data_IF_010253895819
#
_entry.id   IF_010253895819
#
_cell.length_a   1.000
_cell.length_b   1.000
_cell.length_c   1.000
_cell.angle_alpha   90.00
_cell.angle_beta   90.00
_cell.angle_gamma   90.00
#
_symmetry.space_group_name_H-M   'P 1'
#
loop_
_entity.id
_entity.type
_entity.pdbx_description
1 polymer ?
#
# COMPACT_ATOMS: atom_id res chain seq x y z
N UNK A 1 16.82 3.09 9.96
CA UNK A 1 16.01 3.82 8.96
C UNK A 1 14.99 4.37 10.05
N UNK A 2 13.77 5.15 9.09
CA UNK A 2 13.15 6.42 9.76
C UNK A 2 12.09 5.51 10.53
N UNK A 3 11.53 4.36 10.39
CA UNK A 3 10.80 3.59 11.08
C UNK A 3 10.85 2.65 12.58
N UNK A 4 11.92 2.55 12.67
CA UNK A 4 12.91 1.81 13.47
C UNK A 4 13.15 2.80 15.10
N UNK A 5 13.06 4.20 14.79
CA UNK A 5 13.03 4.95 15.87
C UNK A 5 11.91 4.67 16.61
N UNK A 6 11.21 4.32 16.16
CA UNK A 6 9.66 4.30 16.68
C UNK A 6 9.11 2.76 17.32
N UNK A 7 10.23 1.81 16.97
CA UNK A 7 9.95 0.60 17.18
C UNK A 7 10.50 -0.84 16.10
N UNK A 8 10.05 -1.50 16.18
CA UNK A 8 10.78 -3.08 15.72
C UNK A 8 10.03 -3.16 14.49
N UNK A 9 10.74 -3.26 13.34
CA UNK A 9 10.37 -3.23 11.75
C UNK A 9 10.41 -4.58 11.57
N UNK A 10 9.40 -5.40 11.29
CA UNK A 10 9.66 -7.17 10.79
C UNK A 10 10.02 -7.07 9.46
N UNK A 11 9.29 -6.12 8.65
CA UNK A 11 9.59 -6.53 7.09
C UNK A 11 9.05 -5.01 6.19
N UNK A 12 9.88 -4.07 5.26
CA UNK A 12 10.08 -3.35 4.72
C UNK A 12 9.88 -3.47 3.03
N UNK A 13 8.78 -3.30 2.18
CA UNK A 13 8.27 -3.47 1.10
C UNK A 13 8.28 -2.34 0.35
N UNK A 14 8.65 -1.38 -0.71
CA UNK A 14 8.79 -0.70 -1.77
C UNK A 14 7.88 -1.36 -2.71
N UNK A 15 7.03 -0.29 -3.39
CA UNK A 15 6.35 -0.68 -4.07
C UNK A 15 6.95 -0.06 -5.65
N UNK A 16 7.79 -0.79 -6.74
CA UNK A 16 8.16 -0.44 -7.67
C UNK A 16 7.43 -0.78 -9.02
N UNK A 17 7.72 -0.14 -9.75
CA UNK A 17 7.03 -0.53 -11.69
C UNK A 17 7.69 -1.78 -11.85
N UNK A 18 7.15 -2.52 -12.19
CA UNK A 18 7.64 -3.90 -12.75
C UNK A 18 8.80 -3.38 -14.21
N UNK A 19 8.06 -2.66 -15.34
CA UNK A 19 8.59 -2.55 -16.09
C UNK A 19 9.67 -1.66 -16.22
N UNK A 20 9.33 -0.50 -15.55
CA UNK A 20 10.62 1.07 -15.55
C UNK A 20 11.38 0.25 -14.39
N UNK A 21 11.01 -0.23 -13.64
CA UNK A 21 11.74 -0.20 -12.51
C UNK A 21 11.96 1.39 -10.69
N UNK A 22 10.98 1.82 -11.71
CA UNK A 22 10.97 2.92 -11.04
C UNK A 22 10.14 2.91 -9.81
N UNK A 23 10.53 3.76 -8.76
CA UNK A 23 9.36 3.39 -7.29
C UNK A 23 8.53 4.64 -7.44
N UNK A 24 7.13 3.86 -6.99
CA UNK A 24 5.63 3.91 -7.32
C UNK A 24 5.77 5.15 -6.28
N UNK A 25 6.55 5.57 -5.61
CA UNK A 25 6.67 6.43 -4.53
C UNK A 25 5.65 5.90 -3.02
N UNK A 26 5.38 4.46 -3.37
CA UNK A 26 4.77 3.79 -1.78
C UNK A 26 5.40 2.88 -1.18
N UNK A 27 5.15 1.95 -0.01
CA UNK A 27 5.69 0.90 0.37
C UNK A 27 4.82 0.72 1.81
N UNK A 28 5.20 -0.81 2.09
CA UNK A 28 4.32 -1.15 3.12
C UNK A 28 5.36 -1.58 4.23
N UNK A 29 4.84 -1.05 5.55
CA UNK A 29 5.81 -1.32 6.56
C UNK A 29 5.50 -2.26 7.35
N UNK A 30 5.72 -3.81 7.96
CA UNK A 30 4.90 -4.21 9.24
C UNK A 30 5.82 -4.22 9.99
N UNK A 31 5.14 -3.77 11.22
CA UNK A 31 5.46 -3.89 12.31
C UNK A 31 4.88 -4.65 13.39
N UNK A 32 5.82 -5.56 14.19
CA UNK A 32 5.06 -6.55 15.09
C UNK A 32 3.62 -6.26 16.05
N UNK A 33 3.66 -4.71 15.91
CA UNK A 33 2.78 -4.25 17.56
C UNK A 33 1.58 -3.12 16.71
N UNK A 34 0.67 -3.01 16.86
CA UNK A 34 -0.55 -1.64 16.56
C UNK A 34 0.57 -1.09 17.36
N UNK A 35 0.65 -0.82 18.40
CA UNK A 35 1.19 0.36 18.57
C UNK A 35 2.41 0.98 18.41
N UNK A 36 3.67 0.10 17.71
CA UNK A 36 4.54 0.66 17.72
C UNK A 36 4.08 1.10 16.46
N UNK A 37 2.89 0.58 15.27
CA UNK A 37 2.68 1.35 14.20
C UNK A 37 1.76 2.47 14.11
N UNK A 38 1.27 2.67 15.48
CA UNK A 38 0.40 4.18 15.78
C UNK A 38 1.64 5.14 15.88
N UNK A 39 2.60 4.72 16.92
CA UNK A 39 3.52 5.72 17.21
C UNK A 39 4.44 6.27 15.94
N UNK A 40 4.50 5.38 14.77
CA UNK A 40 5.11 5.41 13.74
C UNK A 40 4.81 6.43 13.17
N UNK A 41 3.01 6.11 13.02
CA UNK A 41 2.36 6.93 12.01
C UNK A 41 2.10 8.42 12.45
N UNK A 42 2.02 8.59 13.98
CA UNK A 42 2.22 9.55 14.50
C UNK A 42 3.13 10.69 13.41
N UNK A 43 4.21 9.93 13.99
CA UNK A 43 5.41 10.70 13.93
C UNK A 43 6.29 11.15 12.43
N UNK A 44 5.78 10.28 11.53
CA UNK A 44 6.05 10.09 10.12
C UNK A 44 5.36 10.59 9.03
N UNK A 45 4.30 10.89 9.58
CA UNK A 45 2.97 11.61 8.75
C UNK A 45 3.01 12.88 8.30
N UNK A 46 3.05 13.16 7.58
CA UNK A 46 3.49 14.67 7.15
C UNK A 46 5.07 14.77 7.18
N UNK A 47 5.74 13.92 7.81
CA UNK A 47 7.62 14.50 7.80
C UNK A 47 8.12 13.95 6.40
N UNK A 48 9.47 14.81 6.73
CA UNK A 48 9.91 14.22 5.37
C UNK A 48 10.67 13.48 5.07
N UNK A 49 11.17 13.18 4.75
CA UNK A 49 11.98 11.72 4.39
C UNK A 49 12.82 11.41 2.77
N UNK A 50 14.38 11.76 2.91
CA UNK A 50 15.08 11.80 2.06
C UNK A 50 15.00 12.96 0.49
N UNK A 51 14.21 14.16 1.71
CA UNK A 51 13.42 15.55 0.39
C UNK A 51 12.48 15.30 0.03
N UNK A 52 11.57 14.35 0.36
CA UNK A 52 10.34 13.98 0.03
C UNK A 52 8.90 13.98 0.93
N UNK A 53 7.91 14.89 1.34
CA UNK A 53 6.72 14.95 2.32
C UNK A 53 6.22 12.93 2.17
N UNK A 54 6.70 12.18 3.41
CA UNK A 54 5.36 10.97 3.36
C UNK A 54 4.64 11.20 4.18
N UNK A 55 3.84 10.58 3.44
CA UNK A 55 2.05 9.87 4.07
C UNK A 55 2.24 8.82 4.67
N UNK A 56 2.03 8.49 5.78
CA UNK A 56 2.45 7.58 7.26
C UNK A 56 0.71 6.98 7.46
N UNK A 57 0.37 5.69 6.86
CA UNK A 57 -0.87 5.66 7.35
C UNK A 57 -1.72 4.64 7.50
N UNK A 58 -2.51 3.58 8.20
CA UNK A 58 -3.09 2.16 8.45
C UNK A 58 -3.27 1.51 6.98
N UNK A 59 -2.16 0.78 7.26
CA UNK A 59 -2.37 -0.40 5.60
C UNK A 59 -3.93 -1.13 5.39
N UNK A 60 -4.17 -0.38 4.05
CA UNK A 60 -5.92 -0.96 3.76
C UNK A 60 -5.03 -2.37 3.08
N UNK A 61 -6.13 -3.49 3.69
CA UNK A 61 -5.81 -4.28 2.56
C UNK A 61 -6.01 -4.53 1.33
N UNK A 62 -5.13 -4.80 0.03
CA UNK A 62 -5.65 -4.77 -0.96
C UNK A 62 -7.07 -5.30 -1.48
N UNK A 63 -7.68 -4.64 -1.60
CA UNK A 63 -9.28 -5.07 -2.04
C UNK A 63 -9.14 -5.78 -2.86
N UNK A 64 -9.64 -7.17 -3.28
CA UNK A 64 -9.11 -7.66 -4.75
C UNK A 64 -10.31 -7.60 -5.56
N UNK A 65 -9.68 -6.31 -6.30
CA UNK A 65 -10.24 -5.65 -7.13
C UNK A 65 -10.02 -6.38 -8.76
N UNK A 66 -9.74 -7.93 -8.92
CA UNK A 66 -9.91 -8.82 -9.64
C UNK A 66 -10.82 -10.02 -9.41
N UNK A 67 -12.18 -9.61 -9.03
CA UNK A 67 -12.95 -10.47 -9.33
C UNK A 67 -14.37 -9.96 -9.67
N UNK A 68 -14.51 -9.32 -10.73
CA UNK A 68 -15.75 -8.56 -11.57
C UNK A 68 -16.36 -8.56 -12.83
N UNK A 69 -15.34 -8.45 -13.65
CA UNK A 69 -15.24 -8.11 -14.88
C UNK A 69 -15.46 -9.44 -15.80
N UNK A 70 -16.24 -10.64 -15.68
CA UNK A 70 -16.12 -11.85 -16.25
C UNK A 70 -17.68 -12.03 -16.09
N UNK A 71 -18.48 -11.47 -16.22
CA UNK A 71 -19.94 -12.26 -16.98
C UNK A 71 -20.76 -11.49 -17.80
N UNK A 72 -20.32 -11.39 -19.32
CA UNK A 72 -21.13 -11.00 -20.36
C UNK A 72 -21.71 -13.07 -20.69
N UNK A 73 -22.04 -13.10 -19.95
CA UNK A 73 -23.05 -14.10 -20.44
C UNK A 73 -24.24 -14.11 -21.10
N UNK A 74 -24.15 -14.59 -22.05
CA UNK A 74 -25.11 -14.24 -23.06
C UNK A 74 -26.73 -14.30 -22.65
N UNK A 75 -27.42 -13.39 -23.10
CA UNK A 75 -29.38 -13.56 -23.25
C UNK A 75 -29.32 -13.05 -24.59
N UNK A 76 -30.34 -13.53 -24.95
CA UNK A 76 -31.49 -13.20 -26.16
C UNK A 76 -30.52 -13.12 -27.81
N UNK A 77 -30.49 -14.21 -28.90
CA UNK A 77 -32.29 -14.48 -29.03
C UNK A 77 -33.09 -13.64 -29.17
N UNK A 78 -33.21 -13.22 -30.35
CA UNK A 78 -34.48 -12.49 -31.36
C UNK A 78 -34.60 -11.84 -32.35
N UNK A 79 -35.06 -11.48 -33.18
CA UNK A 79 -35.38 -10.67 -34.28
C UNK A 79 -34.37 -10.36 -35.11
N UNK A 80 -34.59 -10.14 -36.72
CA UNK A 80 -35.87 -10.31 -37.15
C UNK A 80 -35.26 -11.35 -38.45
#
# INVERSE_FOLDING_TARGET
>A
GAFENYGVVESAKVITDRFSGESRGFGFVEMPTKAEATEAMSALDGSELKGQNIIVNEARPRSDRRRGGGSRRGRGRGHF
#
